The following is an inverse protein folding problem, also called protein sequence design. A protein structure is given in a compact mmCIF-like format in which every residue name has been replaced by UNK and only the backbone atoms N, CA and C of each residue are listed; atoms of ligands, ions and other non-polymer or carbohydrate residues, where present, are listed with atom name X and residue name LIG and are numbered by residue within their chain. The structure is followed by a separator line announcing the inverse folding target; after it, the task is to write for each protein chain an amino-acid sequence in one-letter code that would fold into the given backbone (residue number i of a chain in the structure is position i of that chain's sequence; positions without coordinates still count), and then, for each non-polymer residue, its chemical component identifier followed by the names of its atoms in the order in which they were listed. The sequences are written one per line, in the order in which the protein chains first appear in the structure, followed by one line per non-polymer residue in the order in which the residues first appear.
data_IF_466972764668
#
_entry.id   IF_466972764668
#
_cell.length_a   1.000
_cell.length_b   1.000
_cell.length_c   1.000
_cell.angle_alpha   90.00
_cell.angle_beta   90.00
_cell.angle_gamma   90.00
#
_symmetry.space_group_name_H-M   'P 1'
#
loop_
_entity.id
_entity.type
_entity.pdbx_description
1 polymer ?
#
# COMPACT_ATOMS: atom_id res chain seq x y z
N UNK A 1 12.96 -11.35 -12.08
CA UNK A 1 12.80 -10.29 -11.28
C UNK A 1 13.20 -10.54 -10.19
N UNK A 2 14.25 -9.36 -9.18
CA UNK A 2 14.36 -9.46 -7.75
C UNK A 2 13.45 -9.88 -7.00
N UNK A 3 14.05 -11.14 -6.27
CA UNK A 3 13.49 -12.15 -5.19
C UNK A 3 13.60 -11.12 -3.71
N UNK A 4 14.49 -9.98 -3.79
CA UNK A 4 14.71 -9.12 -3.06
C UNK A 4 14.77 -7.89 -2.83
N UNK A 5 14.07 -6.88 -1.96
CA UNK A 5 14.12 -5.35 -2.17
C UNK A 5 14.34 -4.69 -0.51
N UNK A 6 13.97 -3.65 -0.43
CA UNK A 6 14.15 -2.90 0.94
C UNK A 6 13.02 -2.14 1.37
N UNK A 7 12.61 -2.13 2.52
CA UNK A 7 11.57 -1.35 3.06
C UNK A 7 12.65 0.03 2.95
N UNK A 8 11.31 1.15 2.58
CA UNK A 8 11.99 2.39 2.45
C UNK A 8 11.36 3.39 3.78
N UNK A 9 10.04 2.84 4.02
CA UNK A 9 9.41 3.76 5.00
C UNK A 9 7.80 2.67 5.64
N UNK A 10 8.25 3.00 6.98
CA UNK A 10 6.68 2.54 7.70
C UNK A 10 5.78 3.83 7.56
N UNK A 11 4.89 3.61 7.04
CA UNK A 11 3.80 4.83 7.51
C UNK A 11 2.39 3.96 8.59
N UNK A 12 1.94 5.22 9.05
CA UNK A 12 0.92 5.40 9.62
C UNK A 12 0.44 6.70 9.70
N UNK A 13 -1.36 6.54 10.00
CA UNK A 13 -2.12 7.96 9.87
C UNK A 13 -1.45 8.99 10.86
N UNK A 14 -1.06 9.86 9.68
CA UNK A 14 -0.70 11.20 10.20
C UNK A 14 -1.77 12.25 10.77
N UNK A 15 -2.56 12.36 10.23
CA UNK A 15 -3.98 12.99 10.26
C UNK A 15 -5.54 12.11 10.14
N UNK A 16 -6.50 12.06 10.82
CA UNK A 16 -7.80 12.00 10.18
C UNK A 16 -8.06 13.41 9.42
N UNK A 17 -8.60 13.24 8.14
CA UNK A 17 -8.92 14.32 7.18
C UNK A 17 -10.77 14.28 6.60
N UNK A 18 -11.20 15.22 7.11
CA UNK A 18 -12.51 15.53 6.43
C UNK A 18 -12.27 14.53 5.15
N UNK A 19 -13.53 14.27 4.88
CA UNK A 19 -13.94 13.65 3.99
C UNK A 19 -15.18 13.91 3.72
N UNK A 20 -15.48 13.88 2.44
CA UNK A 20 -17.19 13.88 1.60
C UNK A 20 -17.90 12.48 1.44
N UNK A 21 -17.39 11.56 1.99
CA UNK A 21 -17.60 9.78 1.90
C UNK A 21 -18.69 9.57 2.88
N UNK A 22 -19.19 8.80 3.25
CA UNK A 22 -20.15 8.26 3.99
C UNK A 22 -19.85 8.17 5.70
N UNK A 23 -18.42 8.28 5.90
CA UNK A 23 -17.55 8.49 7.11
C UNK A 23 -17.59 9.89 7.46
N UNK A 24 -17.63 10.75 7.03
CA UNK A 24 -17.18 11.95 7.00
C UNK A 24 -16.05 12.34 7.29
N UNK A 25 -15.06 11.18 7.69
CA UNK A 25 -12.96 11.42 7.40
C UNK A 25 -12.63 9.98 7.04
N UNK A 26 -11.20 10.69 6.78
CA UNK A 26 -10.48 9.48 6.04
C UNK A 26 -9.03 9.58 6.55
N UNK A 27 -8.53 8.29 6.97
CA UNK A 27 -7.19 8.00 7.28
C UNK A 27 -6.02 7.35 6.15
N UNK A 28 -6.42 7.86 4.88
CA UNK A 28 -5.67 8.03 3.58
C UNK A 28 -4.33 9.00 3.69
N UNK A 29 -3.64 9.78 4.58
CA UNK A 29 -3.07 10.73 5.07
C UNK A 29 -2.26 10.12 6.15
N UNK A 30 -1.42 9.30 5.43
CA UNK A 30 -0.12 8.50 6.18
C UNK A 30 1.22 9.24 5.89
N UNK A 31 1.86 9.54 6.93
CA UNK A 31 3.27 9.66 6.86
C UNK A 31 4.36 8.49 7.32
N UNK A 32 5.72 8.76 7.03
CA UNK A 32 6.65 7.73 7.96
C UNK A 32 6.81 8.15 8.97
N UNK A 33 7.24 7.37 9.67
CA UNK A 33 7.57 7.11 11.37
C UNK A 33 8.70 7.14 11.51
N UNK A 34 9.62 7.37 12.34
CA UNK A 34 11.01 7.10 12.65
C UNK A 34 11.19 5.75 13.69
N UNK A 35 11.94 4.89 13.42
CA UNK A 35 12.22 3.90 14.69
C UNK A 35 11.59 2.86 14.11
N UNK A 36 11.25 1.69 15.09
CA UNK A 36 10.69 0.19 14.47
C UNK A 36 9.26 0.25 14.94
N UNK A 37 8.07 0.04 14.06
CA UNK A 37 7.01 -0.73 14.48
C UNK A 37 6.86 -2.31 14.24
N UNK A 38 5.83 -2.37 15.09
CA UNK A 38 5.54 -3.70 15.28
C UNK A 38 4.45 -3.70 14.07
N UNK A 39 4.20 -5.06 13.26
CA UNK A 39 3.26 -5.49 12.45
C UNK A 39 2.36 -6.52 13.11
N UNK A 40 1.26 -6.40 13.36
CA UNK A 40 0.17 -7.19 14.13
C UNK A 40 -1.03 -7.55 12.96
N UNK A 41 -1.56 -8.49 13.46
CA UNK A 41 -2.37 -9.41 12.15
C UNK A 41 -3.11 -8.32 12.10
N UNK A 42 -3.92 -7.11 12.20
CA UNK A 42 -4.62 -5.90 11.96
C UNK A 42 -4.34 -4.76 10.91
N UNK A 43 -2.74 -5.13 11.26
CA UNK A 43 -2.01 -3.66 10.89
C UNK A 43 -0.66 -3.25 11.05
N UNK A 44 -0.14 -2.41 11.37
CA UNK A 44 0.96 -1.97 12.22
C UNK A 44 0.74 -1.31 13.23
N UNK A 45 1.23 -1.00 14.24
CA UNK A 45 1.30 -0.70 15.36
C UNK A 45 0.69 1.01 15.00
N UNK A 46 0.22 1.80 15.94
CA UNK A 46 -0.55 2.77 16.11
C UNK A 46 -0.89 3.96 14.77
N UNK A 47 -1.11 2.69 13.38
CA UNK A 47 -2.00 3.09 12.37
C UNK A 47 -3.57 2.60 12.74
N UNK A 48 -4.27 3.82 12.06
CA UNK A 48 -6.10 4.05 12.44
C UNK A 48 -6.92 3.66 11.36
N UNK A 49 -7.19 2.58 11.59
CA UNK A 49 -7.94 2.45 9.95
C UNK A 49 -9.44 2.45 10.73
N UNK A 50 -9.91 4.09 9.94
CA UNK A 50 -11.31 4.59 10.09
C UNK A 50 -12.14 3.70 9.84
N UNK A 51 -12.24 2.88 8.69
CA UNK A 51 -13.47 1.62 8.52
C UNK A 51 -13.16 0.63 8.36
N UNK A 52 -13.33 -0.34 9.34
CA UNK A 52 -12.71 -1.69 9.37
C UNK A 52 -13.77 -2.50 8.68
N UNK A 53 -14.78 -2.54 7.92
CA UNK A 53 -15.70 -2.86 7.32
C UNK A 53 -15.40 -2.85 5.46
N UNK A 54 -14.58 -1.90 5.19
CA UNK A 54 -14.63 -2.06 3.69
C UNK A 54 -12.92 -2.07 3.31
N UNK A 55 -12.08 -1.11 4.21
CA UNK A 55 -11.09 -0.45 3.95
C UNK A 55 -9.43 -1.02 4.88
N UNK A 56 -10.12 -2.20 5.59
CA UNK A 56 -9.20 -3.15 6.91
C UNK A 56 -9.67 -4.72 6.91
N UNK A 57 -9.05 -5.49 8.53
CA UNK A 57 -9.64 -6.29 8.72
C UNK A 57 -8.17 -7.21 8.08
N UNK A 58 -8.11 -8.69 8.07
CA UNK A 58 -6.88 -8.98 8.58
C UNK A 58 -5.96 -9.48 7.18
N UNK A 59 -7.23 -9.65 6.13
CA UNK A 59 -6.39 -9.67 4.83
C UNK A 59 -6.14 -8.72 3.94
N UNK A 60 -6.42 -7.10 4.94
CA UNK A 60 -6.13 -6.10 4.74
C UNK A 60 -4.96 -4.82 5.31
N UNK A 61 -4.52 -5.75 6.40
CA UNK A 61 -3.93 -5.69 7.40
C UNK A 61 -2.63 -4.34 7.07
N UNK A 62 -2.44 -4.39 5.91
CA UNK A 62 -0.97 -3.43 5.25
C UNK A 62 -1.49 -3.15 3.75
N UNK A 63 -0.38 -2.37 3.55
CA UNK A 63 -0.44 -2.05 2.25
C UNK A 63 0.63 -1.96 1.87
N UNK A 64 0.96 -2.44 0.69
CA UNK A 64 2.34 -1.72 -0.26
C UNK A 64 3.05 -0.99 -1.16
N UNK A 65 3.47 -0.11 -1.48
CA UNK A 65 3.43 0.62 -3.22
C UNK A 65 5.04 0.61 -3.43
N UNK A 66 5.08 0.46 -3.82
CA UNK A 66 6.68 0.59 -5.11
C UNK A 66 7.44 2.27 -5.12
N UNK A 67 8.10 2.22 -4.80
CA UNK A 67 8.63 3.17 -4.69
C UNK A 67 8.78 3.84 -5.92
N UNK A 68 9.10 3.24 -7.09
CA UNK A 68 9.52 3.04 -8.52
C UNK A 68 8.06 3.55 -8.93
N UNK A 69 6.97 3.26 -8.51
CA UNK A 69 5.80 3.23 -9.09
C UNK A 69 4.98 4.96 -8.72
N UNK A 70 5.86 5.50 -7.27
CA UNK A 70 5.35 6.36 -6.69
C UNK A 70 5.91 7.59 -7.96
N UNK A 71 7.49 7.05 -8.17
CA UNK A 71 8.10 8.13 -8.95
C UNK A 71 7.77 8.47 -9.72
N UNK A 72 6.88 7.75 -10.48
CA UNK A 72 6.26 7.66 -11.85
C UNK A 72 4.93 8.69 -12.26
N UNK A 73 4.21 8.65 -10.26
CA UNK A 73 3.32 9.38 -10.34
C UNK A 73 3.58 10.52 -10.29
N UNK A 74 4.73 11.02 -9.74
CA UNK A 74 5.53 11.96 -9.44
C UNK A 74 5.41 12.95 -10.58
N UNK A 75 6.38 12.01 -11.39
CA UNK A 75 6.54 12.94 -12.66
C UNK A 75 5.30 13.21 -13.47
N UNK A 76 4.41 12.48 -13.16
CA UNK A 76 2.53 12.12 -14.29
C UNK A 76 1.78 13.32 -13.43
N UNK A 77 2.06 13.77 -12.21
CA UNK A 77 1.50 15.02 -11.50
C UNK A 77 2.25 15.90 -11.46
N UNK A 78 3.49 15.89 -11.77
CA UNK A 78 4.68 17.09 -11.53
C UNK A 78 4.55 17.77 -10.03
N UNK A 79 4.47 16.56 -9.05
CA UNK A 79 4.64 16.60 -7.57
C UNK A 79 5.16 15.92 -7.10
N UNK A 80 5.79 16.25 -5.62
CA UNK A 80 6.40 15.05 -4.87
C UNK A 80 5.12 14.39 -4.00
N UNK A 81 5.47 12.58 -3.88
CA UNK A 81 4.43 12.11 -3.20
C UNK A 81 5.16 11.02 -2.41
N UNK A 82 5.12 11.79 -1.08
CA UNK A 82 6.46 11.52 0.04
C UNK A 82 5.62 10.18 0.26
N UNK A 83 6.19 9.21 0.69
CA UNK A 83 6.07 7.65 2.11
C UNK A 83 4.87 8.28 2.38
N UNK A 84 3.87 6.95 2.40
CA UNK A 84 2.33 7.71 2.99
C UNK A 84 1.41 8.18 2.27
N UNK A 85 1.38 8.87 0.93
CA UNK A 85 0.58 9.59 0.04
C UNK A 85 -0.39 8.65 -0.61
N UNK A 86 -0.28 7.76 -1.15
CA UNK A 86 -1.48 6.55 -1.08
C UNK A 86 -1.65 5.99 -0.05
N UNK A 87 -1.92 5.97 0.31
CA UNK A 87 -2.03 5.44 2.01
C UNK A 87 -2.01 4.14 1.97
N UNK A 88 -0.39 3.88 1.50
CA UNK A 88 0.23 2.71 2.30
C UNK A 88 1.15 2.78 3.40
N UNK A 89 1.25 1.32 4.08
CA UNK A 89 1.80 1.17 5.29
C UNK A 89 3.02 1.31 5.08
N UNK A 90 3.67 0.56 4.13
CA UNK A 90 4.76 0.12 3.73
C UNK A 90 5.43 0.64 2.06
N UNK A 91 6.55 1.26 2.04
CA UNK A 91 7.32 1.87 0.69
C UNK A 91 7.84 1.35 0.45
N UNK A 92 8.04 0.44 -0.75
CA UNK A 92 9.46 -0.62 -0.54
C UNK A 92 9.85 -0.20 -1.91
N UNK A 93 11.55 -0.58 -1.94
CA UNK A 93 11.79 -0.44 -3.63
C UNK A 93 12.90 -1.62 -3.85
N UNK A 94 13.30 -2.08 -5.08
CA UNK A 94 13.84 -2.81 -5.79
C UNK A 94 12.96 -4.09 -5.95
N UNK A 95 11.41 -4.32 -5.02
CA UNK A 95 10.94 -5.50 -5.69
C UNK A 95 9.79 -5.20 -6.35
N UNK A 96 9.42 -5.66 -7.33
CA UNK A 96 7.92 -5.24 -8.44
C UNK A 96 6.81 -5.86 -7.85
N UNK A 97 6.35 -5.21 -6.52
CA UNK A 97 4.87 -5.54 -6.20
C UNK A 97 3.56 -5.88 -7.16
N UNK A 98 3.63 -5.63 -7.98
CA UNK A 98 2.65 -5.15 -9.30
C UNK A 98 2.41 -6.52 -9.69
N UNK A 99 3.94 -7.44 -9.76
CA UNK A 99 3.99 -8.67 -10.42
C UNK A 99 3.96 -10.08 -9.38
N UNK A 100 3.57 -9.07 -8.15
CA UNK A 100 3.69 -10.60 -6.99
C UNK A 100 2.40 -11.61 -7.45
N UNK A 101 2.34 -12.67 -6.69
CA UNK A 101 1.28 -13.98 -6.78
C UNK A 101 0.29 -13.25 -5.35
N UNK A 102 -0.89 -13.94 -5.59
CA UNK A 102 -1.50 -13.90 -4.42
C UNK A 102 -0.95 -15.22 -3.74
N UNK A 103 -0.93 -15.11 -2.25
CA UNK A 103 -0.68 -16.13 -1.52
C UNK A 103 1.16 -15.78 -1.20
N UNK A 104 1.96 -15.09 -2.59
CA UNK A 104 3.68 -14.66 -1.86
C UNK A 104 3.84 -14.32 -0.33
N UNK A 105 4.49 -14.83 -0.07
CA UNK A 105 5.12 -14.21 1.16
C UNK A 105 6.30 -14.10 1.24
N UNK A 106 6.46 -12.62 1.87
CA UNK A 106 7.70 -11.79 2.22
C UNK A 106 8.34 -11.54 3.71
N UNK A 107 9.71 -11.87 3.87
CA UNK A 107 9.98 -11.90 4.99
C UNK A 107 10.54 -10.07 5.07
N UNK A 108 10.59 -9.66 6.00
CA UNK A 108 10.68 -8.78 6.12
C UNK A 108 11.21 -7.88 7.29
N UNK A 109 12.81 -7.14 7.25
CA UNK A 109 13.84 -7.76 8.19
C UNK A 109 13.79 -9.22 9.01
N UNK A 110 14.10 -9.31 10.08
CA UNK A 110 14.52 -10.48 10.53
C UNK A 110 13.42 -11.32 10.57
N UNK A 111 12.12 -10.92 11.02
CA UNK A 111 11.00 -12.17 11.86
C UNK A 111 9.37 -11.90 11.33
N UNK A 112 9.35 -10.29 11.23
CA UNK A 112 8.07 -10.59 10.08
C UNK A 112 7.93 -10.69 8.65
N UNK A 113 6.38 -11.32 8.83
CA UNK A 113 6.23 -12.05 7.23
C UNK A 113 5.13 -11.82 7.25
N UNK A 114 4.64 -11.03 5.81
CA UNK A 114 3.37 -10.54 5.34
C UNK A 114 3.13 -11.62 3.87
N UNK A 115 1.53 -11.75 3.76
CA UNK A 115 1.57 -12.63 2.40
C UNK A 115 0.98 -11.47 1.79
N UNK A 116 0.57 -11.71 0.53
CA UNK A 116 -0.14 -10.74 -0.75
C UNK A 116 -1.59 -11.33 -0.94
N UNK A 117 -2.22 -11.00 -0.25
CA UNK A 117 -3.86 -11.16 -0.91
C UNK A 117 -4.66 -10.56 -1.85
N UNK A 118 -4.82 -9.45 -2.20
CA UNK A 118 -5.03 -8.83 -3.64
C UNK A 118 -4.63 -7.61 -3.79
N UNK A 119 -5.39 -7.20 -4.92
CA UNK A 119 -4.94 -6.07 -5.30
C UNK A 119 -5.68 -4.65 -4.60
N UNK A 120 -4.36 -3.52 -4.94
CA UNK A 120 -5.47 -2.10 -4.02
C UNK A 120 -6.45 -1.45 -5.07
N UNK A 121 -7.72 -1.48 -4.84
CA UNK A 121 -8.56 -0.86 -5.84
C UNK A 121 -8.57 0.33 -5.01
N UNK A 122 -8.46 1.15 -6.28
CA UNK A 122 -8.44 2.90 -5.72
C UNK A 122 -10.49 3.05 -5.68
N UNK A 123 -10.47 4.14 -4.72
CA UNK A 123 -11.88 4.98 -4.57
C UNK A 123 -12.49 6.17 -4.40
N UNK A 124 -13.08 6.41 -4.37
CA UNK A 124 -13.21 7.62 -4.20
C UNK A 124 -13.07 8.80 -3.32
N UNK A 125 -12.14 8.28 -2.22
CA UNK A 125 -11.73 8.57 -1.30
C UNK A 125 -9.76 9.05 -1.82
N UNK A 126 -9.55 8.30 -2.48
CA UNK A 126 -8.26 8.39 -3.31
C UNK A 126 -8.70 9.57 -4.35
N UNK A 127 -9.73 9.60 -5.13
CA UNK A 127 -10.05 10.67 -6.25
C UNK A 127 -10.41 12.06 -5.66
N UNK A 128 -10.71 12.52 -4.37
CA UNK A 128 -10.59 13.80 -3.39
C UNK A 128 -9.23 13.89 -2.79
N UNK A 129 -8.49 13.03 -2.53
CA UNK A 129 -7.12 13.30 -1.95
C UNK A 129 -6.15 13.70 -2.96
N UNK A 130 -6.17 13.36 -4.05
CA UNK A 130 -5.56 13.92 -5.48
C UNK A 130 -5.45 15.39 -5.46
N UNK A 131 -6.65 15.94 -5.31
CA UNK A 131 -6.91 17.10 -5.19
C UNK A 131 -5.80 18.20 -4.74
N UNK A 132 -5.26 17.49 -3.14
CA UNK A 132 -4.16 18.32 -2.63
C UNK A 132 -3.26 18.51 -2.93
N UNK A 133 -2.67 17.88 -4.42
CA UNK A 133 -1.33 18.12 -5.38
C UNK A 133 -1.68 18.69 -6.70
N UNK A 134 -3.18 17.81 -7.54
CA UNK A 134 -3.58 18.47 -8.35
C UNK A 134 -5.37 18.92 -8.31
N UNK A 135 -5.56 19.70 -8.72
CA UNK A 135 -7.08 19.94 -8.09
C UNK A 135 -7.75 19.45 -9.15
N UNK A 136 -7.04 19.88 -10.87
CA UNK A 136 -7.52 19.06 -12.14
C UNK A 136 -7.65 17.53 -11.88
N UNK A 137 -7.04 16.77 -11.28
CA UNK A 137 -6.57 15.23 -11.56
C UNK A 137 -7.71 14.50 -10.64
N UNK A 138 -8.52 15.02 -10.01
CA UNK A 138 -9.23 14.24 -8.77
C UNK A 138 -10.59 13.71 -10.19
N UNK A 139 -11.31 14.30 -11.52
CA UNK A 139 -11.74 14.03 -12.34
C UNK A 139 -11.24 12.49 -13.43
N UNK A 140 -11.85 12.01 -13.18
CA UNK A 140 -10.64 10.70 -13.88
C UNK A 140 -9.50 9.65 -13.01
N UNK A 141 -9.23 10.42 -11.68
CA UNK A 141 -8.32 9.88 -11.19
C UNK A 141 -8.42 7.98 -11.00
N UNK A 142 -9.26 7.92 -10.60
CA UNK A 142 -9.61 6.06 -10.33
C UNK A 142 -9.55 5.38 -11.50
N UNK A 143 -10.27 5.90 -12.90
CA UNK A 143 -9.60 5.18 -13.85
C UNK A 143 -8.29 5.46 -14.52
N UNK A 144 -7.22 6.88 -14.11
CA UNK A 144 -6.42 6.64 -14.62
C UNK A 144 -5.59 5.95 -13.56
N UNK A 145 -5.57 5.96 -12.67
CA UNK A 145 -5.05 5.35 -11.68
C UNK A 145 -4.59 3.30 -11.49
N UNK A 146 -5.99 2.87 -12.07
CA UNK A 146 -6.39 1.61 -12.67
C UNK A 146 -5.82 0.86 -14.16
N UNK A 147 -5.92 1.88 -15.17
CA UNK A 147 -5.73 2.05 -16.32
C UNK A 147 -3.66 1.59 -16.26
N UNK A 148 -3.13 2.93 -15.74
CA UNK A 148 -1.66 2.22 -15.74
C UNK A 148 -1.03 0.98 -14.05
N UNK A 149 -1.91 0.19 -14.01
CA UNK A 149 -1.78 -1.18 -13.42
C UNK A 149 -0.72 -0.95 -12.59
N UNK A 150 -0.18 -0.13 -11.44
CA UNK A 150 0.73 0.57 -10.61
C UNK A 150 -0.24 0.54 -9.28
N UNK A 151 -0.54 -0.27 -8.71
CA UNK A 151 -1.44 -0.64 -7.51
C UNK A 151 -1.38 -0.97 -6.25
N UNK A 152 -0.15 -1.95 -6.44
CA UNK A 152 -0.03 -2.67 -5.24
C UNK A 152 -0.59 -3.44 -4.47
N UNK A 153 -0.06 -4.16 -3.71
CA UNK A 153 -0.88 -5.53 -3.07
C UNK A 153 -1.27 -4.74 -1.49
N UNK A 154 -2.89 -5.26 -1.39
CA UNK A 154 -2.64 -5.51 0.21
C UNK A 154 -2.05 -6.94 0.34
N UNK A 155 -1.55 -6.38 1.71
CA UNK A 155 -1.36 -7.44 2.73
C UNK A 155 -1.69 -8.24 3.97
N UNK A 156 -1.76 -9.19 4.74
CA UNK A 156 -1.80 -9.81 5.20
C UNK A 156 -0.73 -10.14 6.35
N UNK A 157 -0.33 -9.94 7.68
CA UNK A 157 0.45 -10.68 8.42
C UNK A 157 0.65 -11.82 8.88
N UNK A 158 1.18 -12.75 8.48
CA UNK A 158 1.52 -14.34 8.77
C UNK A 158 2.13 -14.59 9.88
N UNK A 159 3.10 -13.79 10.36
CA UNK A 159 4.15 -13.94 11.55
C UNK A 159 4.39 -12.13 12.01
N UNK A 160 4.21 -12.11 13.07
CA UNK A 160 4.57 -10.72 13.77
C UNK A 160 5.92 -10.45 13.62
N UNK A 161 6.09 -8.87 14.05
CA UNK A 161 7.58 -9.08 13.98
C UNK A 161 7.68 -7.04 13.83
N UNK A 162 8.59 -6.72 14.44
CA UNK A 162 9.05 -5.33 13.84
C UNK A 162 9.84 -5.22 13.09
N UNK A 163 9.67 -4.56 11.95
CA UNK A 163 10.26 -3.85 10.93
C UNK A 163 10.18 -1.71 11.14
N UNK A 164 11.07 -2.10 10.72
CA UNK A 164 11.65 -0.36 10.18
C UNK A 164 12.46 0.36 8.74
N UNK A 165 12.47 1.12 8.72
CA UNK A 165 13.07 1.77 7.14
C UNK A 165 14.53 1.40 7.12
N UNK A 166 14.84 0.72 5.86
CA UNK A 166 15.90 0.33 5.68
C UNK A 166 16.11 -1.34 5.66
N UNK A 167 15.25 -1.81 6.25
CA UNK A 167 15.12 -3.22 6.86
C UNK A 167 14.88 -4.09 5.37
N UNK A 168 15.60 -5.22 5.04
CA UNK A 168 15.65 -5.85 3.96
C UNK A 168 14.37 -6.71 3.52
N UNK A 169 13.88 -6.71 2.23
CA UNK A 169 12.30 -7.58 2.07
C UNK A 169 13.35 -8.87 1.03
N UNK A 170 12.75 -9.98 1.52
CA UNK A 170 12.71 -11.23 0.40
C UNK A 170 11.46 -12.30 0.34
N UNK A 171 11.50 -12.35 -1.03
CA UNK A 171 10.11 -13.35 -1.33
C UNK A 171 10.50 -14.80 -0.89
N UNK A 172 9.82 -15.31 0.11
CA UNK A 172 10.51 -16.52 0.97
C UNK A 172 9.69 -17.73 0.60
N UNK A 173 8.57 -17.85 -0.05
CA UNK A 173 7.57 -18.38 -0.80
C UNK A 173 6.59 -18.01 -2.06
N UNK A 174 6.39 -18.60 -2.59
CA UNK A 174 5.28 -18.65 -3.73
C UNK A 174 4.70 -19.65 -3.99
N UNK A 175 3.30 -19.48 -4.06
CA UNK A 175 2.30 -20.77 -4.29
C UNK A 175 2.45 -21.57 -5.72
N UNK A 176 2.38 -22.16 -5.77
CA UNK A 176 2.34 -23.11 -6.91
C UNK A 176 1.23 -22.47 -7.90
N UNK A 177 1.21 -22.24 -9.40
CA UNK A 177 0.07 -21.80 -9.68
C UNK A 177 -0.84 -20.40 -9.46
N UNK A 178 -0.48 -20.05 -8.44
CA UNK A 178 -1.18 -18.72 -7.95
C UNK A 178 -1.38 -17.53 -9.11
N UNK A 179 -2.14 -17.06 -9.22
CA UNK A 179 -2.91 -16.00 -9.91
C UNK A 179 -1.54 -14.72 -9.37
N UNK A 180 -0.89 -13.90 -10.80
CA UNK A 180 -0.65 -12.65 -10.51
C UNK A 180 -1.60 -11.69 -9.89
N UNK A 181 -1.15 -11.13 -8.90
CA UNK A 181 -2.05 -9.76 -8.64
C UNK A 181 -2.67 -8.83 -9.19
N UNK A 182 -2.19 -8.67 -10.44
CA UNK A 182 -3.01 -7.76 -11.79
C UNK A 182 -4.44 -8.80 -12.49
N UNK A 183 -3.63 -9.76 -12.30
CA UNK A 183 -4.89 -10.66 -13.13
C UNK A 183 -6.04 -11.11 -12.09
N UNK A 184 -6.00 -10.58 -10.49
CA UNK A 184 -7.46 -10.61 -9.35
C UNK A 184 -7.32 -9.42 -9.68
N UNK A 185 -7.10 -8.32 -10.55
CA UNK A 185 -7.84 -7.01 -10.55
C UNK A 185 -8.68 -7.03 -11.31
N UNK A 186 -9.84 -6.04 -11.03
CA UNK A 186 -10.97 -6.06 -11.95
C UNK A 186 -10.98 -4.75 -11.91
N UNK A 187 -10.98 -3.76 -13.17
CA UNK A 187 -11.38 -2.37 -12.67
C UNK A 187 -12.87 -1.77 -12.17
N UNK A 188 -12.53 -0.82 -11.86
CA UNK A 188 -14.04 0.16 -11.22
C UNK A 188 -14.98 0.14 -12.23
N UNK A 189 -16.06 -0.15 -11.95
CA UNK A 189 -17.19 0.31 -13.37
C UNK A 189 -17.20 1.90 -13.28
#
# INVERSE_FOLDING_TARGET
MSDTGRLLAVCVVRALRPDAGSLGVTAIDKAAVDGAVRLGRYGAYADVQANRKHHGGPDKALYAYAQEDAEFWETELRAPLPPGWFGENLRVEGLDVNRARIGEQWRIGETAVVEVTMPRTPCQTFARWVRIVDRSAERGWVRRFSAERRLGPYLRVVRTGSVRAGDPISVIHVPDGAPGLLDAYVDPA
#
